data_IF_698297654811
#
_entry.id   IF_698297654811
#
_cell.length_a   1.000
_cell.length_b   1.000
_cell.length_c   1.000
_cell.angle_alpha   90.00
_cell.angle_beta   90.00
_cell.angle_gamma   90.00
#
_symmetry.space_group_name_H-M   'P 1'
#
loop_
_entity.id
_entity.type
_entity.pdbx_description
1 polymer ?
#
# COMPACT_ATOMS: atom_id res chain seq x y z
N UNK A 1 -16.27 5.21 -3.18
CA UNK A 1 -15.80 5.17 -1.56
C UNK A 1 -17.19 5.40 -0.31
N UNK A 2 -18.60 5.89 -1.17
CA UNK A 2 -19.87 5.74 -0.29
C UNK A 2 -20.13 4.32 -0.01
N UNK A 3 -20.53 3.44 -1.28
CA UNK A 3 -20.25 1.76 -1.07
C UNK A 3 -19.43 1.20 0.11
N UNK A 4 -18.44 1.46 0.10
CA UNK A 4 -17.33 0.95 1.17
C UNK A 4 -17.74 1.10 2.82
N UNK A 5 -17.84 2.81 2.73
CA UNK A 5 -18.25 3.49 3.98
C UNK A 5 -19.71 2.96 4.59
N UNK A 6 -20.84 2.71 3.79
CA UNK A 6 -22.01 1.97 3.96
C UNK A 6 -21.95 0.84 4.65
N UNK A 7 -20.69 0.35 4.27
CA UNK A 7 -20.60 -1.70 4.46
C UNK A 7 -19.58 -1.58 5.33
N UNK A 8 -18.86 -0.73 5.94
CA UNK A 8 -18.26 -0.53 6.64
C UNK A 8 -18.79 -0.05 8.58
N UNK A 9 -20.16 1.29 8.01
CA UNK A 9 -20.62 1.46 8.90
C UNK A 9 -21.83 -0.34 9.06
N UNK A 10 -21.92 -0.48 8.27
CA UNK A 10 -22.94 -2.41 8.77
C UNK A 10 -22.01 -3.40 9.91
N UNK A 11 -20.72 -2.91 9.10
CA UNK A 11 -19.80 -3.63 9.75
C UNK A 11 -19.67 -3.54 11.68
N UNK A 12 -19.31 -2.12 11.22
CA UNK A 12 -19.67 -1.22 13.17
C UNK A 12 -20.70 -1.58 13.59
N UNK A 13 -21.98 -1.63 13.03
CA UNK A 13 -22.98 -1.90 13.70
C UNK A 13 -23.40 -3.54 14.30
N UNK A 14 -22.86 -4.14 13.74
CA UNK A 14 -22.47 -5.77 13.88
C UNK A 14 -21.20 -5.91 14.84
N UNK A 15 -20.35 -5.33 15.00
CA UNK A 15 -19.81 -5.58 16.14
C UNK A 15 -18.45 -5.98 15.47
N UNK A 16 -18.03 -6.11 14.13
CA UNK A 16 -17.42 -6.68 13.20
C UNK A 16 -15.91 -6.22 12.77
N UNK A 17 -16.34 -4.88 13.40
CA UNK A 17 -15.20 -3.06 12.82
C UNK A 17 -13.77 -3.69 13.45
N UNK A 18 -13.58 -4.04 14.83
CA UNK A 18 -12.33 -4.76 15.26
C UNK A 18 -11.87 -5.93 14.88
N UNK A 19 -12.54 -6.78 13.94
CA UNK A 19 -11.93 -8.09 13.33
C UNK A 19 -11.72 -8.03 11.97
N UNK A 20 -12.50 -6.62 11.25
CA UNK A 20 -12.03 -6.26 10.06
C UNK A 20 -10.78 -5.48 10.03
N UNK A 21 -10.92 -4.51 11.12
CA UNK A 21 -8.76 -3.97 11.18
C UNK A 21 -8.05 -4.90 11.67
N UNK A 22 -8.07 -6.11 12.48
CA UNK A 22 -7.39 -6.75 12.49
C UNK A 22 -6.94 -7.98 11.06
N UNK A 23 -7.51 -8.14 10.09
CA UNK A 23 -7.58 -9.01 9.13
C UNK A 23 -6.58 -7.96 8.21
N UNK A 24 -6.68 -6.18 8.43
CA UNK A 24 -6.19 -5.40 7.51
C UNK A 24 -4.59 -5.20 8.44
N UNK A 25 -4.45 -5.63 9.49
CA UNK A 25 -2.70 -5.59 10.30
C UNK A 25 -1.81 -6.92 9.73
N UNK A 26 -0.52 -6.81 10.34
CA UNK A 26 0.28 -7.86 10.42
C UNK A 26 0.47 -8.16 11.14
N UNK A 27 0.89 -9.84 11.16
CA UNK A 27 1.03 -10.42 12.28
C UNK A 27 2.87 -10.23 12.71
N UNK A 28 2.99 -9.91 14.21
CA UNK A 28 4.54 -10.26 14.53
C UNK A 28 5.29 -11.64 14.01
N UNK A 29 4.20 -12.64 14.92
CA UNK A 29 5.37 -13.46 14.18
C UNK A 29 5.53 -14.34 13.10
N UNK A 30 4.68 -13.93 12.13
CA UNK A 30 4.54 -14.57 10.48
C UNK A 30 5.81 -13.27 10.10
N UNK A 31 6.20 -11.82 10.44
CA UNK A 31 6.56 -11.24 9.97
C UNK A 31 8.23 -11.43 10.84
N UNK A 32 8.21 -11.73 11.71
CA UNK A 32 9.47 -12.87 12.51
C UNK A 32 10.26 -13.93 11.60
N UNK A 33 9.18 -14.81 11.07
CA UNK A 33 9.15 -15.99 10.86
C UNK A 33 9.89 -15.83 9.42
N UNK A 34 9.14 -14.55 8.44
CA UNK A 34 9.93 -14.30 7.33
C UNK A 34 11.20 -13.39 7.27
N UNK A 35 11.74 -12.58 8.07
CA UNK A 35 12.97 -12.11 8.83
C UNK A 35 13.95 -13.07 9.14
N UNK A 36 13.99 -13.85 9.42
CA UNK A 36 14.40 -15.27 10.32
C UNK A 36 14.78 -15.72 8.82
N UNK A 37 14.12 -15.69 7.66
CA UNK A 37 14.29 -16.52 6.64
C UNK A 37 14.84 -16.17 5.14
N UNK A 38 16.02 -15.27 5.16
CA UNK A 38 16.43 -14.38 4.06
C UNK A 38 16.78 -15.19 2.60
N UNK A 39 15.71 -14.84 1.24
CA UNK A 39 15.82 -15.59 0.22
C UNK A 39 18.03 -15.68 0.19
N UNK A 40 18.70 -16.68 -0.75
CA UNK A 40 19.24 -17.04 -0.75
C UNK A 40 20.25 -16.28 -1.99
N UNK A 41 19.75 -15.31 -2.64
CA UNK A 41 20.05 -14.23 -3.54
C UNK A 41 20.63 -12.94 -2.47
N UNK A 42 20.39 -13.11 -1.28
CA UNK A 42 20.54 -11.67 -0.60
C UNK A 42 21.33 -11.99 -0.28
N UNK A 43 22.52 -10.76 -0.08
CA UNK A 43 23.75 -10.46 0.64
C UNK A 43 23.50 -8.83 1.03
N UNK A 44 23.63 -9.27 2.49
CA UNK A 44 23.94 -7.86 3.69
C UNK A 44 25.39 -7.38 3.68
N UNK A 45 25.00 -6.07 2.93
CA UNK A 45 26.06 -4.93 2.73
C UNK A 45 26.32 -4.15 4.49
N UNK A 46 27.28 -3.86 4.82
CA UNK A 46 27.30 -2.97 5.94
C UNK A 46 27.69 -1.53 5.42
N UNK A 47 26.38 -0.38 6.10
CA UNK A 47 26.25 0.84 5.35
C UNK A 47 27.23 1.64 5.75
N UNK A 48 28.68 1.33 6.53
CA UNK A 48 29.90 1.47 7.09
C UNK A 48 31.01 1.34 5.52
N UNK A 49 31.17 0.63 4.58
CA UNK A 49 31.90 0.12 3.80
C UNK A 49 31.82 0.30 2.61
N UNK A 50 30.52 1.17 2.22
CA UNK A 50 30.17 1.80 0.63
C UNK A 50 31.02 2.99 0.26
N UNK A 51 31.62 3.33 1.21
CA UNK A 51 32.94 4.67 0.08
C UNK A 51 34.19 4.11 0.11
N UNK A 52 34.40 2.84 0.48
CA UNK A 52 36.41 2.91 0.13
C UNK A 52 36.14 0.86 -0.52
N UNK A 53 35.64 0.97 -1.92
CA UNK A 53 36.49 0.50 -3.02
C UNK A 53 35.93 0.40 -4.08
N UNK A 54 36.68 1.72 -4.49
CA UNK A 54 36.70 2.12 -5.51
C UNK A 54 38.23 1.97 -5.76
N UNK A 55 38.65 0.41 -6.34
CA UNK A 55 40.08 0.00 -6.51
C UNK A 55 40.20 -0.80 -7.64
N UNK A 56 40.29 -0.25 -9.09
CA UNK A 56 41.26 -1.15 -10.32
C UNK A 56 39.98 -1.66 -10.88
N UNK A 57 39.82 -1.83 -12.22
CA UNK A 57 39.70 -3.10 -12.94
C UNK A 57 39.33 -2.68 -14.28
N UNK A 58 40.48 -2.39 -15.18
CA UNK A 58 41.35 -2.30 -16.58
C UNK A 58 39.67 -2.38 -17.41
N UNK A 59 40.09 -1.59 -18.44
CA UNK A 59 39.98 -0.83 -19.50
C UNK A 59 39.49 -2.47 -20.71
N UNK A 60 38.54 -2.76 -20.98
CA UNK A 60 38.63 -4.02 -22.18
C UNK A 60 36.94 -3.51 -23.23
N UNK A 61 37.36 -2.66 -23.98
CA UNK A 61 35.69 -2.52 -25.11
C UNK A 61 36.13 -3.57 -25.55
N UNK A 62 34.68 -4.13 -26.01
CA UNK A 62 33.97 -4.75 -27.14
C UNK A 62 32.95 -4.29 -27.41
N UNK A 63 32.51 -3.78 -28.40
CA UNK A 63 31.58 -3.57 -29.00
C UNK A 63 30.49 -4.52 -29.46
N UNK A 64 29.10 -4.03 -28.97
CA UNK A 64 28.09 -5.21 -29.54
C UNK A 64 26.54 -4.83 -30.92
N UNK A 65 26.85 -5.23 -31.61
CA UNK A 65 26.39 -4.66 -33.02
C UNK A 65 24.54 -5.13 -32.78
N UNK A 66 23.51 -4.20 -33.43
CA UNK A 66 22.42 -4.16 -33.60
C UNK A 66 21.93 -4.74 -34.73
N UNK A 67 21.23 -5.62 -34.90
CA UNK A 67 20.30 -6.07 -36.14
C UNK A 67 18.92 -5.58 -36.29
N UNK A 68 18.83 -4.88 -37.38
CA UNK A 68 17.78 -4.52 -38.21
C UNK A 68 16.99 -5.60 -38.97
N UNK A 69 15.96 -5.37 -38.99
CA UNK A 69 15.27 -6.16 -40.11
C UNK A 69 13.91 -6.37 -39.99
N UNK A 70 12.99 -5.42 -40.20
CA UNK A 70 11.72 -5.38 -40.48
C UNK A 70 10.63 -6.14 -40.89
N UNK A 71 9.89 -7.37 -41.12
CA UNK A 71 8.79 -6.86 -41.94
C UNK A 71 7.74 -7.98 -41.52
N UNK A 72 6.34 -7.58 -41.80
CA UNK A 72 5.11 -8.30 -41.55
C UNK A 72 3.66 -7.56 -41.38
N UNK A 73 3.08 -6.85 -42.44
CA UNK A 73 1.40 -6.33 -42.53
C UNK A 73 0.93 -7.48 -42.79
N UNK A 74 -0.46 -8.51 -43.22
CA UNK A 74 -1.57 -7.98 -42.96
C UNK A 74 -2.65 -8.07 -41.99
N UNK A 75 -3.65 -7.80 -41.34
CA UNK A 75 -5.18 -8.30 -41.53
C UNK A 75 -5.84 -8.93 -42.49
N UNK A 76 -6.84 -9.84 -42.66
CA UNK A 76 -8.70 -9.32 -41.76
C UNK A 76 -9.25 -10.79 -40.95
N UNK A 77 -10.05 -9.78 -40.22
CA UNK A 77 -11.79 -10.32 -40.13
C UNK A 77 -11.83 -11.27 -38.89
N UNK A 78 -12.81 -10.51 -38.04
CA UNK A 78 -14.11 -11.05 -37.35
C UNK A 78 -14.39 -10.59 -36.41
N UNK A 79 -15.42 -9.72 -36.20
CA UNK A 79 -16.70 -9.23 -34.90
C UNK A 79 -16.15 -8.55 -33.76
N UNK A 80 -16.67 -7.44 -33.40
CA UNK A 80 -17.08 -7.05 -32.78
C UNK A 80 -17.53 -7.68 -31.42
N UNK A 81 -17.29 -7.95 -30.20
CA UNK A 81 -18.16 -7.83 -28.68
C UNK A 81 -17.64 -6.90 -27.91
N UNK A 82 -18.59 -6.07 -28.12
CA UNK A 82 -18.52 -4.66 -26.23
C UNK A 82 -18.44 -5.81 -25.63
N UNK A 83 -17.63 -5.66 -24.54
CA UNK A 83 -17.47 -6.16 -23.13
C UNK A 83 -17.73 -5.31 -22.22
N UNK A 84 -18.61 -5.16 -20.98
CA UNK A 84 -19.09 -4.79 -20.19
C UNK A 84 -17.94 -4.56 -18.64
N UNK A 85 -18.16 -4.13 -17.93
CA UNK A 85 -16.98 -4.21 -17.00
C UNK A 85 -17.85 -5.66 -15.98
N UNK A 86 -17.42 -6.60 -15.70
CA UNK A 86 -18.07 -7.71 -14.97
C UNK A 86 -18.45 -8.82 -15.32
N UNK A 87 -17.64 -9.68 -15.92
CA UNK A 87 -18.08 -10.96 -15.45
C UNK A 87 -16.68 -11.92 -16.14
N UNK A 88 -16.44 -12.91 -14.97
CA UNK A 88 -15.47 -14.19 -14.50
C UNK A 88 -15.03 -14.81 -16.02
N UNK A 89 -13.20 -13.87 -15.83
CA UNK A 89 -12.54 -15.21 -16.32
C UNK A 89 -11.67 -15.80 -15.39
N UNK A 90 -12.08 -16.96 -15.77
CA UNK A 90 -11.03 -18.21 -14.68
C UNK A 90 -9.60 -17.53 -15.13
N UNK A 91 -9.00 -17.59 -13.83
CA UNK A 91 -7.82 -17.51 -14.09
C UNK A 91 -6.80 -18.62 -14.22
N UNK A 92 -6.69 -19.13 -15.49
CA UNK A 92 -5.65 -19.86 -16.09
C UNK A 92 -4.16 -19.32 -15.63
N UNK A 93 -3.97 -19.88 -14.43
CA UNK A 93 -2.94 -19.85 -13.77
C UNK A 93 -1.42 -19.72 -15.03
N UNK A 94 -1.35 -17.95 -14.51
CA UNK A 94 0.00 -17.55 -15.68
C UNK A 94 1.16 -18.07 -15.35
N UNK A 95 1.93 -18.87 -16.46
CA UNK A 95 2.80 -19.31 -16.40
C UNK A 95 3.70 -18.41 -16.14
N UNK A 96 4.97 -18.06 -15.35
CA UNK A 96 5.84 -17.12 -14.97
C UNK A 96 6.59 -17.22 -16.31
N UNK A 97 7.02 -15.67 -16.71
CA UNK A 97 8.03 -15.80 -17.62
C UNK A 97 9.46 -15.84 -17.33
N UNK A 98 9.80 -16.45 -18.15
CA UNK A 98 11.51 -16.48 -17.94
C UNK A 98 12.09 -15.46 -17.62
N UNK A 99 11.80 -14.44 -17.80
CA UNK A 99 12.44 -12.64 -17.43
C UNK A 99 11.63 -12.47 -16.19
N UNK A 100 11.14 -12.93 -15.44
CA UNK A 100 10.68 -12.69 -14.00
C UNK A 100 11.69 -13.72 -12.92
N UNK A 101 12.01 -14.74 -13.87
CA UNK A 101 12.81 -16.11 -12.97
C UNK A 101 14.57 -15.25 -12.93
N UNK A 102 14.91 -14.54 -14.23
CA UNK A 102 16.40 -14.13 -13.77
C UNK A 102 16.25 -12.96 -12.92
N UNK A 103 15.33 -11.95 -13.07
CA UNK A 103 15.36 -10.88 -11.56
C UNK A 103 15.68 -11.41 -10.41
N UNK A 104 14.49 -12.62 -9.98
CA UNK A 104 14.43 -13.41 -8.99
C UNK A 104 15.92 -13.98 -8.51
N UNK A 105 16.56 -14.59 -10.03
CA UNK A 105 17.94 -15.15 -9.39
C UNK A 105 19.26 -13.92 -9.41
N UNK A 106 18.79 -12.71 -9.46
CA UNK A 106 19.92 -11.52 -9.53
C UNK A 106 20.36 -11.68 -7.81
N UNK A 107 21.28 -11.31 -7.84
CA UNK A 107 22.38 -10.98 -6.66
C UNK A 107 21.95 -9.77 -5.92
N UNK A 108 21.17 -9.52 -4.82
CA UNK A 108 20.37 -8.33 -4.17
C UNK A 108 21.34 -7.87 -3.23
N UNK A 109 22.14 -6.78 -3.31
CA UNK A 109 22.84 -6.72 -2.22
C UNK A 109 21.88 -4.86 -1.37
N UNK A 110 21.42 -5.79 0.07
CA UNK A 110 20.90 -4.89 1.21
C UNK A 110 21.85 -4.26 2.23
N UNK A 111 21.41 -3.17 3.28
CA UNK A 111 21.55 -3.10 3.71
C UNK A 111 20.52 -4.12 4.95
N UNK A 112 20.70 -4.40 6.52
CA UNK A 112 19.94 -5.27 7.01
C UNK A 112 18.28 -4.54 7.27
N UNK A 113 18.43 -2.92 7.73
CA UNK A 113 17.40 -2.19 7.36
C UNK A 113 16.50 -2.39 6.34
N UNK A 114 16.83 -2.06 5.47
CA UNK A 114 16.15 -1.95 3.90
C UNK A 114 15.89 -3.59 4.13
N UNK A 115 16.51 -4.56 4.15
CA UNK A 115 15.82 -5.84 3.95
C UNK A 115 14.74 -6.30 5.08
N UNK A 116 15.03 -5.55 6.18
CA UNK A 116 13.76 -5.90 7.34
C UNK A 116 12.53 -5.09 7.27
N UNK A 117 12.58 -3.72 5.57
CA UNK A 117 11.93 -3.21 5.69
C UNK A 117 11.06 -3.47 4.58
N UNK A 118 11.71 -4.25 3.74
CA UNK A 118 10.77 -4.84 2.41
C UNK A 118 10.61 -5.94 2.90
N UNK A 119 10.77 -7.07 3.72
CA UNK A 119 10.34 -7.88 4.75
C UNK A 119 9.06 -7.93 4.96
N UNK A 120 8.71 -6.71 5.46
CA UNK A 120 7.47 -6.17 6.79
C UNK A 120 6.84 -5.57 5.64
N UNK A 121 6.86 -4.81 4.45
CA UNK A 121 6.00 -4.17 3.86
C UNK A 121 5.30 -5.61 2.76
N UNK A 122 6.09 -6.30 2.38
CA UNK A 122 5.71 -7.80 1.27
C UNK A 122 5.23 -8.86 2.56
N UNK A 123 5.44 -8.97 3.85
CA UNK A 123 4.71 -9.75 4.50
C UNK A 123 3.17 -9.17 4.75
N UNK A 124 2.82 -7.77 4.96
CA UNK A 124 1.77 -7.26 4.80
C UNK A 124 1.28 -7.26 3.62
N UNK A 125 1.78 -6.98 2.56
CA UNK A 125 0.97 -7.34 0.98
C UNK A 125 0.56 -8.58 1.04
N UNK A 126 1.21 -9.48 1.07
CA UNK A 126 1.35 -10.63 1.17
C UNK A 126 0.32 -11.48 2.01
N UNK A 127 -0.46 -11.09 2.59
CA UNK A 127 -1.48 -10.99 4.11
C UNK A 127 -2.85 -10.59 3.48
N UNK A 128 -2.68 -9.34 2.98
CA UNK A 128 -3.36 -8.37 2.36
C UNK A 128 -4.21 -9.51 1.42
N UNK A 129 -3.22 -9.61 0.56
CA UNK A 129 -3.95 -10.65 -0.90
C UNK A 129 -4.39 -12.14 -0.44
N UNK A 130 -3.36 -12.79 0.50
CA UNK A 130 -4.42 -13.96 1.33
C UNK A 130 -5.91 -13.93 1.56
N UNK A 131 -5.87 -12.65 2.27
CA UNK A 131 -7.40 -12.48 3.15
C UNK A 131 -8.42 -12.20 2.42
N UNK A 132 -7.98 -11.88 1.09
CA UNK A 132 -8.85 -11.13 0.18
C UNK A 132 -9.72 -13.13 -0.63
N UNK A 133 -8.53 -13.95 -0.39
CA UNK A 133 -9.39 -15.30 -1.09
C UNK A 133 -9.75 -15.66 -0.43
N UNK A 134 -9.70 -15.52 1.12
CA UNK A 134 -10.11 -16.47 2.31
C UNK A 134 -11.83 -15.88 2.51
N UNK A 135 -12.79 -17.11 2.25
CA UNK A 135 -14.16 -16.92 2.31
C UNK A 135 -14.93 -16.79 3.54
N UNK A 136 -14.17 -17.75 4.57
CA UNK A 136 -14.71 -17.99 5.38
C UNK A 136 -14.46 -16.36 6.47
N UNK A 137 -13.39 -15.87 6.54
CA UNK A 137 -12.97 -14.66 7.13
C UNK A 137 -13.61 -13.57 6.50
N UNK A 138 -13.67 -13.47 5.68
CA UNK A 138 -14.88 -12.53 4.47
C UNK A 138 -16.25 -12.60 4.83
N UNK A 139 -16.38 -13.98 5.24
CA UNK A 139 -18.23 -13.87 5.59
C UNK A 139 -18.41 -13.46 6.94
N UNK A 140 -17.12 -14.03 7.87
CA UNK A 140 -16.56 -13.17 9.46
C UNK A 140 -17.01 -11.82 9.42
N UNK A 141 -16.38 -11.32 8.97
CA UNK A 141 -16.27 -9.98 8.63
C UNK A 141 -17.25 -9.19 7.66
N UNK A 142 -17.85 -10.22 7.84
CA UNK A 142 -19.07 -9.40 6.32
C UNK A 142 -18.66 -8.24 4.95
N UNK A 143 -17.40 -8.69 4.53
CA UNK A 143 -16.86 -8.70 3.11
C UNK A 143 -17.10 -9.52 2.17
N UNK A 144 -17.22 -9.33 0.62
CA UNK A 144 -16.39 -10.05 -0.50
C UNK A 144 -15.16 -9.82 -0.49
N UNK A 145 -15.10 -10.75 -1.78
CA UNK A 145 -12.87 -10.42 -1.75
C UNK A 145 -12.99 -8.74 -2.37
N UNK A 146 -13.67 -8.65 -3.48
CA UNK A 146 -13.97 -7.23 -4.14
C UNK A 146 -13.72 -6.11 -3.24
N UNK A 147 -14.45 -6.21 -2.57
CA UNK A 147 -14.66 -5.07 -1.18
C UNK A 147 -13.46 -4.81 -0.38
N UNK A 148 -13.03 -5.88 -0.08
CA UNK A 148 -11.71 -6.01 0.94
C UNK A 148 -10.56 -5.67 0.28
N UNK A 149 -10.35 -5.84 -1.45
CA UNK A 149 -9.31 -5.34 -1.82
C UNK A 149 -9.45 -4.37 -2.53
N UNK A 150 -10.58 -3.61 -2.69
CA UNK A 150 -11.02 -1.91 -2.91
C UNK A 150 -10.24 -1.31 -1.04
N UNK A 151 -10.49 -2.05 -0.03
CA UNK A 151 -9.74 -1.26 0.95
C UNK A 151 -8.47 -1.47 1.31
N UNK A 152 -7.88 -2.91 0.78
CA UNK A 152 -6.58 -3.41 1.00
C UNK A 152 -5.97 -2.23 0.04
N UNK A 153 -6.13 -2.24 -1.39
CA UNK A 153 -5.48 -1.47 -2.47
C UNK A 153 -5.29 -0.43 -2.08
N UNK A 154 -6.49 0.40 -1.59
CA UNK A 154 -6.39 2.21 -0.99
C UNK A 154 -5.69 2.11 0.26
N UNK A 155 -5.35 0.88 1.49
CA UNK A 155 -4.18 1.29 2.33
C UNK A 155 -2.91 1.10 1.66
N UNK A 156 -2.65 0.49 0.54
CA UNK A 156 -1.48 -0.05 0.07
C UNK A 156 -1.41 0.94 -0.81
N UNK A 157 -1.84 1.55 -1.99
CA UNK A 157 -1.65 3.05 -2.30
C UNK A 157 -1.41 4.09 -1.35
N UNK A 158 -1.97 4.33 -0.33
CA UNK A 158 -1.72 5.59 0.98
C UNK A 158 0.01 5.09 1.27
N UNK A 159 0.01 3.43 1.50
CA UNK A 159 1.14 3.85 2.14
C UNK A 159 2.30 3.89 1.16
N UNK A 160 1.81 3.72 0.02
CA UNK A 160 3.75 4.07 -1.36
C UNK A 160 3.13 5.63 -1.46
N UNK A 161 2.12 6.48 -1.48
CA UNK A 161 2.26 7.93 -1.16
C UNK A 161 3.01 8.58 -0.33
N UNK A 162 2.76 7.27 0.98
CA UNK A 162 3.22 8.38 2.45
C UNK A 162 4.87 7.55 2.59
N UNK A 163 5.05 7.01 1.72
CA UNK A 163 6.48 6.18 1.45
C UNK A 163 6.76 5.34 3.04
N UNK A 164 5.61 4.38 3.29
CA UNK A 164 5.86 3.77 4.65
C UNK A 164 7.00 3.12 4.36
N UNK A 165 7.38 2.27 3.34
CA UNK A 165 8.69 1.40 3.46
C UNK A 165 10.25 2.72 3.89
N UNK A 166 10.62 3.61 3.20
CA UNK A 166 11.41 4.69 3.79
C UNK A 166 11.20 5.06 5.20
N UNK A 167 10.11 4.86 5.50
CA UNK A 167 9.93 5.22 7.14
C UNK A 167 10.52 3.83 7.96
N UNK A 168 9.84 2.60 7.71
CA UNK A 168 10.16 1.70 7.93
C UNK A 168 11.60 1.50 7.81
N UNK A 169 12.49 1.22 6.70
CA UNK A 169 13.71 1.51 7.45
C UNK A 169 14.84 2.33 8.12
N UNK A 170 14.15 4.05 7.92
CA UNK A 170 14.80 5.03 8.76
C UNK A 170 14.14 4.34 10.27
N UNK A 171 13.18 3.80 10.84
CA UNK A 171 12.98 3.04 12.22
C UNK A 171 13.61 2.31 12.58
N UNK A 172 14.19 0.99 11.45
CA UNK A 172 15.16 -0.33 11.87
C UNK A 172 16.19 0.43 12.05
N UNK A 173 16.94 1.69 11.26
CA UNK A 173 17.90 1.80 11.52
C UNK A 173 18.16 2.45 12.84
N UNK A 174 17.26 3.47 13.25
CA UNK A 174 17.08 4.52 14.41
C UNK A 174 17.34 3.32 15.77
N UNK A 175 16.62 1.68 15.65
CA UNK A 175 16.99 0.99 16.79
C UNK A 175 17.70 0.43 16.35
N UNK A 176 18.86 -0.12 15.05
CA UNK A 176 19.97 -0.66 15.00
C UNK A 176 21.03 -1.52 16.02
N UNK A 177 21.39 0.14 16.76
CA UNK A 177 22.46 0.22 18.07
C UNK A 177 21.32 -0.39 19.31
N UNK A 178 20.08 -0.50 19.18
CA UNK A 178 19.61 -1.10 20.56
C UNK A 178 19.33 -2.39 20.54
N UNK A 179 19.57 -3.54 19.30
CA UNK A 179 19.26 -4.31 19.21
C UNK A 179 20.25 -5.21 19.45
N UNK A 180 20.18 -5.84 20.45
CA UNK A 180 21.43 -7.32 20.29
C UNK A 180 21.50 -8.49 19.86
N UNK A 181 22.52 -8.60 19.17
CA UNK A 181 22.62 -9.65 17.59
C UNK A 181 22.01 -10.86 18.16
N UNK A 182 21.21 -11.28 19.05
CA UNK A 182 20.86 -12.23 19.22
C UNK A 182 19.02 -11.96 19.31
N UNK A 183 18.77 -10.75 19.37
CA UNK A 183 17.37 -10.59 19.92
C UNK A 183 16.93 -9.73 18.13
N UNK A 184 17.58 -9.32 17.64
CA UNK A 184 17.28 -8.32 16.37
C UNK A 184 16.35 -8.91 15.62
N UNK A 185 15.63 -10.04 15.25
CA UNK A 185 14.46 -10.36 14.50
C UNK A 185 13.09 -10.19 15.40
N UNK A 186 13.15 -10.76 16.23
CA UNK A 186 11.86 -10.36 17.57
C UNK A 186 12.13 -8.72 17.65
N UNK A 187 12.92 -8.15 17.47
CA UNK A 187 13.25 -6.54 17.92
C UNK A 187 12.10 -6.24 16.60
N UNK A 188 12.78 -6.62 15.36
CA UNK A 188 12.54 -5.94 14.28
C UNK A 188 11.12 -6.95 13.71
N UNK A 189 10.94 -7.57 14.02
CA UNK A 189 9.26 -7.77 13.92
C UNK A 189 8.44 -6.84 14.31
N UNK A 190 8.84 -6.90 16.23
CA UNK A 190 7.85 -5.92 16.87
C UNK A 190 7.84 -4.32 16.08
N UNK A 191 8.75 -3.69 16.08
CA UNK A 191 8.84 -2.48 14.92
C UNK A 191 8.23 -2.81 13.87
N UNK A 192 8.59 -3.53 13.47
CA UNK A 192 7.68 -3.54 11.69
C UNK A 192 5.98 -3.24 11.76
N UNK A 193 5.66 -4.76 12.77
CA UNK A 193 4.31 -5.17 12.86
C UNK A 193 3.95 -3.69 13.50
N UNK A 194 4.42 -2.83 15.26
CA UNK A 194 3.47 -1.84 15.40
C UNK A 194 3.56 -0.38 14.48
N UNK A 195 4.59 -0.63 13.76
CA UNK A 195 4.68 0.88 12.47
C UNK A 195 3.95 1.00 11.49
N UNK A 196 3.40 -0.63 11.29
CA UNK A 196 2.11 -0.77 9.79
C UNK A 196 1.15 -0.95 10.65
N UNK A 197 0.86 -1.85 11.93
CA UNK A 197 -0.94 -1.97 12.42
C UNK A 197 -1.06 -0.07 12.70
N UNK A 198 -0.12 0.61 13.70
CA UNK A 198 -0.30 2.05 13.64
C UNK A 198 -1.29 3.18 12.42
N UNK A 199 -0.12 2.50 11.08
CA UNK A 199 -0.54 3.21 9.80
C UNK A 199 -2.12 2.42 9.47
N UNK A 200 -2.42 1.09 9.72
CA UNK A 200 -3.72 0.14 9.54
C UNK A 200 -4.82 0.93 10.43
N UNK A 201 -4.81 1.27 11.76
CA UNK A 201 -5.16 1.58 12.76
C UNK A 201 -5.71 3.32 12.50
N UNK A 202 -5.23 3.83 11.55
CA UNK A 202 -5.25 5.65 11.75
C UNK A 202 -5.96 6.09 9.97
N UNK A 203 -5.58 4.62 8.95
CA UNK A 203 -6.05 4.52 8.00
C UNK A 203 -4.93 5.68 7.14
N UNK A 204 -3.66 5.58 7.81
CA UNK A 204 -3.06 6.35 7.20
C UNK A 204 -2.56 7.60 7.78
N UNK A 205 -3.17 8.30 8.70
CA UNK A 205 -3.59 9.77 9.09
C UNK A 205 -2.57 10.27 10.57
N UNK A 206 -2.34 9.17 11.04
CA UNK A 206 -1.43 9.35 12.07
C UNK A 206 0.08 9.87 11.06
N UNK A 207 0.31 9.47 10.13
CA UNK A 207 1.82 9.61 9.24
C UNK A 207 1.51 10.80 8.14
N UNK A 208 0.17 11.85 8.34
CA UNK A 208 -0.05 13.06 7.82
C UNK A 208 0.23 14.11 9.09
N UNK A 209 0.50 14.91 8.50
CA UNK A 209 0.92 16.68 9.34
C UNK A 209 -0.45 16.68 9.95
N UNK A 210 -0.86 17.48 10.90
CA UNK A 210 -2.18 17.68 11.69
C UNK A 210 -2.96 18.15 10.70
N UNK A 211 -2.77 19.02 10.43
CA UNK A 211 -3.49 19.87 9.71
C UNK A 211 -3.95 19.32 8.24
N UNK A 212 -3.85 18.21 7.72
CA UNK A 212 -3.73 17.58 6.70
C UNK A 212 -4.06 16.32 6.88
N UNK A 213 -4.69 15.69 8.06
CA UNK A 213 -6.02 14.85 8.45
C UNK A 213 -7.59 15.09 8.36
N UNK A 214 -7.56 14.26 8.18
CA UNK A 214 -9.39 14.27 7.53
C UNK A 214 -10.08 15.00 9.28
N UNK A 215 -11.10 16.21 8.52
CA UNK A 215 -11.99 16.85 9.17
C UNK A 215 -13.10 16.12 9.33
N UNK A 216 -13.61 16.00 10.47
CA UNK A 216 -14.58 15.69 11.66
C UNK A 216 -15.99 16.70 12.09
N UNK A 217 -17.18 16.38 11.49
CA UNK A 217 -18.07 17.60 11.88
C UNK A 217 -18.49 16.97 13.00
N UNK A 218 -18.31 18.23 14.25
CA UNK A 218 -18.85 17.80 15.63
C UNK A 218 -20.09 18.43 15.97
N UNK A 219 -20.79 17.25 16.56
CA UNK A 219 -22.37 18.19 17.42
C UNK A 219 -22.36 19.13 17.38
N UNK A 220 -21.43 20.44 17.65
CA UNK A 220 -21.83 21.60 17.99
C UNK A 220 -20.98 22.49 16.82
N UNK A 221 -21.55 21.78 15.86
CA UNK A 221 -21.57 22.54 14.37
C UNK A 221 -19.83 22.56 14.17
N UNK A 222 -18.94 22.71 14.61
CA UNK A 222 -17.57 23.03 14.35
C UNK A 222 -16.78 21.51 13.62
N UNK A 223 -15.66 21.53 13.14
CA UNK A 223 -14.61 20.28 12.58
C UNK A 223 -13.58 20.32 13.99
N UNK A 224 -13.14 18.80 13.90
CA UNK A 224 -11.97 18.58 14.41
C UNK A 224 -11.40 17.43 13.73
N UNK A 225 -9.80 17.85 13.62
CA UNK A 225 -9.14 16.68 13.50
C UNK A 225 -9.35 15.29 13.47
N UNK A 226 -9.18 14.47 12.67
CA UNK A 226 -9.50 13.01 12.80
C UNK A 226 -7.76 12.31 13.90
N UNK A 227 -8.18 11.64 14.83
CA UNK A 227 -7.60 10.76 16.06
C UNK A 227 -6.66 12.48 16.36
N UNK A 228 -6.80 13.75 16.82
CA UNK A 228 -6.51 14.12 17.53
C UNK A 228 -6.57 14.05 18.59
N UNK A 229 -5.81 14.16 19.42
CA UNK A 229 -4.95 14.21 20.99
C UNK A 229 -6.40 14.92 21.80
N UNK A 230 -7.04 13.93 22.88
CA UNK A 230 -7.99 14.69 23.59
C UNK A 230 -7.40 15.21 24.82
N UNK A 231 -6.79 16.26 25.31
CA UNK A 231 -6.73 16.94 26.53
C UNK A 231 -6.04 15.76 27.51
N UNK A 232 -5.13 15.36 27.88
CA UNK A 232 -4.97 14.45 29.30
C UNK A 232 -5.60 15.26 30.35
N UNK A 233 -6.34 14.09 31.06
CA UNK A 233 -6.77 14.41 32.28
C UNK A 233 -6.65 13.42 33.43
N UNK A 234 -5.35 14.26 33.90
CA UNK A 234 -4.49 13.62 35.44
C UNK A 234 -5.07 13.55 36.55
N UNK A 235 -6.38 13.93 36.64
CA UNK A 235 -7.22 13.99 37.52
C UNK A 235 -8.38 12.83 37.18
N UNK A 236 -9.00 12.28 38.42
CA UNK A 236 -10.35 11.70 38.51
C UNK A 236 -11.49 12.79 38.50
N UNK A 237 -11.07 14.00 38.98
CA UNK A 237 -12.12 15.32 38.76
C UNK A 237 -12.67 15.99 37.51
N UNK A 238 -11.64 15.75 37.09
CA UNK A 238 -11.36 15.87 34.95
C UNK A 238 -12.46 15.37 34.42
N UNK A 239 -12.75 14.04 34.60
CA UNK A 239 -13.35 13.26 33.94
C UNK A 239 -14.72 13.53 33.33
N UNK A 240 -15.42 13.16 31.89
CA UNK A 240 -16.50 14.03 32.07
C UNK A 240 -17.46 12.99 32.83
N UNK A 241 -18.92 13.78 33.32
CA UNK A 241 -19.76 12.96 33.41
C UNK A 241 -20.64 12.10 33.15
N UNK A 242 -20.49 12.04 31.26
CA UNK A 242 -20.65 11.04 30.82
C UNK A 242 -19.77 9.66 30.09
N UNK A 243 -19.56 8.60 30.22
CA UNK A 243 -18.83 7.84 29.62
C UNK A 243 -18.56 8.51 28.34
N UNK A 244 -17.46 8.49 27.68
CA UNK A 244 -17.24 9.45 25.85
C UNK A 244 -17.69 7.82 25.20
N UNK A 245 -18.16 7.73 24.09
CA UNK A 245 -18.51 6.83 23.57
C UNK A 245 -16.88 6.48 22.33
N UNK A 246 -16.04 6.14 22.91
CA UNK A 246 -14.59 6.03 21.95
C UNK A 246 -14.97 5.17 21.52
N UNK A 247 -15.57 4.10 21.36
CA UNK A 247 -15.58 3.20 20.06
C UNK A 247 -16.25 3.66 18.67
N UNK A 248 -17.07 4.59 19.23
CA UNK A 248 -17.83 5.25 17.87
C UNK A 248 -17.22 6.46 16.99
N UNK A 249 -16.29 7.03 18.38
CA UNK A 249 -15.04 7.60 18.05
C UNK A 249 -14.07 7.60 16.98
N UNK A 250 -13.61 6.80 17.54
CA UNK A 250 -12.74 5.59 16.69
C UNK A 250 -13.25 5.66 15.60
N UNK A 251 -14.27 4.77 15.45
CA UNK A 251 -14.67 4.81 14.02
C UNK A 251 -14.67 5.30 13.27
N UNK A 252 -15.75 6.58 13.85
CA UNK A 252 -16.05 7.52 12.86
C UNK A 252 -14.63 8.36 12.76
N UNK A 253 -13.40 8.37 13.34
CA UNK A 253 -12.48 8.73 12.48
C UNK A 253 -11.74 7.92 11.76
N UNK A 254 -11.72 6.70 11.71
CA UNK A 254 -11.27 5.98 10.66
C UNK A 254 -11.99 5.98 9.14
N UNK A 255 -12.99 5.94 9.64
CA UNK A 255 -13.90 6.20 8.45
C UNK A 255 -13.32 7.43 7.35
N UNK A 256 -13.81 8.48 8.12
CA UNK A 256 -13.40 9.96 7.52
C UNK A 256 -12.02 9.89 7.00
N UNK A 257 -11.30 9.04 7.78
CA UNK A 257 -9.62 9.16 7.68
C UNK A 257 -9.36 8.26 6.20
N UNK A 258 -10.21 7.24 6.21
CA UNK A 258 -10.37 6.18 4.66
C UNK A 258 -10.58 6.82 3.67
N UNK A 259 -11.63 7.41 3.86
CA UNK A 259 -12.25 8.38 2.98
C UNK A 259 -11.12 9.16 2.44
N UNK A 260 -10.73 10.35 3.40
CA UNK A 260 -9.33 11.25 2.92
C UNK A 260 -8.28 10.70 1.95
N UNK A 261 -8.17 9.42 2.58
CA UNK A 261 -7.24 8.46 1.91
C UNK A 261 -7.15 8.24 0.56
N UNK A 262 -8.69 7.61 0.10
CA UNK A 262 -8.84 7.61 -0.88
C UNK A 262 -8.80 8.58 -1.82
N UNK A 263 -9.61 10.00 -1.90
CA UNK A 263 -9.40 11.19 -2.04
C UNK A 263 -8.05 12.11 -2.76
N UNK A 264 -6.96 11.51 -1.84
CA UNK A 264 -5.43 11.92 -2.19
C UNK A 264 -4.82 10.74 -2.97
N UNK A 265 -5.23 9.43 -2.55
CA UNK A 265 -5.17 8.68 -3.81
C UNK A 265 -5.65 9.29 -5.26
N UNK A 266 -6.94 9.65 -5.27
CA UNK A 266 -7.11 9.36 -6.57
C UNK A 266 -6.91 10.87 -7.32
N UNK A 267 -6.43 11.98 -6.59
CA UNK A 267 -5.81 13.10 -7.15
C UNK A 267 -4.37 13.25 -7.22
N UNK A 268 -3.16 11.69 -6.18
CA UNK A 268 -1.92 11.89 -6.82
C UNK A 268 -1.86 10.83 -7.92
N UNK A 269 -2.67 9.82 -8.33
CA UNK A 269 -2.84 9.16 -10.05
C UNK A 269 -3.07 10.32 -10.74
N UNK A 270 -4.06 11.31 -10.78
CA UNK A 270 -4.12 12.15 -11.62
C UNK A 270 -3.26 12.91 -11.87
N UNK A 271 -2.21 12.51 -10.92
CA UNK A 271 -0.58 13.42 -11.26
C UNK A 271 0.36 12.80 -12.02
N UNK A 272 0.09 11.18 -12.25
CA UNK A 272 0.72 10.43 -12.75
C UNK A 272 0.47 9.87 -13.97
N UNK A 273 1.64 10.20 -15.27
CA UNK A 273 1.72 10.37 -16.31
C UNK A 273 0.43 10.76 -17.43
N UNK A 274 0.08 11.47 -17.11
CA UNK A 274 -0.61 12.18 -18.33
C UNK A 274 0.60 12.22 -19.58
N UNK A 275 0.38 11.21 -20.30
CA UNK A 275 1.28 11.08 -21.78
C UNK A 275 0.56 12.82 -22.56
N UNK A 276 1.13 13.77 -22.15
CA UNK A 276 0.56 14.98 -22.98
C UNK A 276 0.69 14.78 -24.69
N UNK A 277 1.10 13.94 -25.35
CA UNK A 277 1.05 12.97 -26.37
C UNK A 277 -0.22 12.76 -26.82
N UNK A 278 -0.24 11.84 -25.74
CA UNK A 278 -1.76 11.10 -25.90
C UNK A 278 -3.45 12.13 -25.80
N UNK A 279 -2.78 12.88 -25.14
CA UNK A 279 -4.15 13.95 -24.71
C UNK A 279 -3.88 15.08 -25.76
N UNK A 280 -2.78 14.95 -26.90
CA UNK A 280 -3.09 16.19 -27.88
C UNK A 280 -3.42 15.43 -28.97
N UNK A 281 -3.40 14.23 -29.11
CA UNK A 281 -4.07 13.34 -29.90
C UNK A 281 -5.06 13.22 -29.77
N UNK A 282 -5.60 13.15 -28.48
CA UNK A 282 -7.53 13.01 -28.32
C UNK A 282 -7.77 14.41 -28.56
N UNK A 283 -7.38 15.58 -28.47
CA UNK A 283 -7.57 17.11 -28.49
C UNK A 283 -7.65 17.22 -30.16
N UNK A 284 -7.05 16.63 -30.73
CA UNK A 284 -7.04 16.44 -32.13
C UNK A 284 -8.21 16.12 -32.77
N UNK A 285 -8.21 14.51 -31.99
CA UNK A 285 -9.75 13.99 -33.14
C UNK A 285 -11.08 14.23 -32.42
N UNK A 286 -11.11 14.87 -31.25
CA UNK A 286 -11.62 15.54 -30.68
C UNK A 286 -12.49 17.00 -31.67
N UNK A 287 -11.08 17.28 -31.95
CA UNK A 287 -12.05 18.70 -32.97
C UNK A 287 -11.69 18.35 -34.42
N UNK A 288 -11.88 17.05 -34.77
CA UNK A 288 -12.10 16.55 -36.20
C UNK A 288 -13.28 16.59 -36.29
N UNK A 289 -13.85 15.65 -34.74
CA UNK A 289 -15.13 15.64 -35.08
C UNK A 289 -16.00 16.86 -34.82
N UNK A 290 -15.60 17.44 -34.01
CA UNK A 290 -16.63 18.66 -33.88
C UNK A 290 -16.50 19.46 -35.37
N UNK A 291 -15.77 19.46 -36.16
CA UNK A 291 -16.00 20.18 -37.52
C UNK A 291 -16.69 19.13 -38.80
N UNK A 292 -16.27 17.76 -38.74
CA UNK A 292 -17.30 16.92 -39.57
C UNK A 292 -18.88 16.75 -38.71
N UNK A 293 -19.39 17.32 -37.81
CA UNK A 293 -20.70 17.69 -37.37
C UNK A 293 -20.97 19.03 -38.25
N UNK A 294 -20.31 19.57 -38.30
CA UNK A 294 -20.82 21.32 -38.78
C UNK A 294 -21.17 21.12 -40.57
N UNK A 295 -20.59 20.28 -41.28
CA UNK A 295 -20.98 19.86 -42.48
C UNK A 295 -22.36 19.51 -42.94
#
# INVERSE_FOLDING_TARGET
ADQLVALMNNNFAQNRFGSMLDSLMVDANALSDRIARPAENIRFVNSKNSASESGAGQAGGVSIPLPGGAAGIALPGAAASVVLPGNAAAVTASATSASDQDEANKVRQLTRPEFYAECSMAEWIDNLHANEQQNKLLGDIGFDGTSYGKISGELVAAARRMRLQDQLRKAFEANAARFGQDAQVHAAATVGSTKINDFVATASMNFAEANERADIPTAEGGSRKAFAQNGHHDNADDLPEQPRADAVNYATDWFFSFYKACELNAMDSDSGTVDVEANSKLGGIISDLRQGITN
#
